data_IF_752986709902
#
_entry.id   IF_752986709902
#
_cell.length_a   1.000
_cell.length_b   1.000
_cell.length_c   1.000
_cell.angle_alpha   90.00
_cell.angle_beta   90.00
_cell.angle_gamma   90.00
#
_symmetry.space_group_name_H-M   'P 1'
#
loop_
_entity.id
_entity.type
_entity.pdbx_description
1 polymer ?
#
# COMPACT_ATOMS: atom_id res chain seq x y z
N UNK A 1 11.23 -6.48 -22.65
CA UNK A 1 11.47 -6.38 -21.02
C UNK A 1 10.51 -6.31 -20.20
N UNK A 2 10.12 -6.88 -18.99
CA UNK A 2 9.33 -6.97 -17.96
C UNK A 2 9.83 -6.33 -16.54
N UNK A 3 8.78 -4.90 -16.19
CA UNK A 3 9.37 -4.22 -15.20
C UNK A 3 8.78 -4.55 -13.92
N UNK A 4 9.23 -4.69 -13.05
CA UNK A 4 8.58 -4.46 -11.32
C UNK A 4 8.69 -3.97 -10.58
N UNK A 5 7.32 -3.30 -10.09
CA UNK A 5 8.13 -2.14 -8.65
C UNK A 5 7.52 -2.47 -7.81
N UNK A 6 8.11 -2.44 -6.65
CA UNK A 6 7.63 -2.62 -5.52
C UNK A 6 7.27 -1.07 -4.60
N UNK A 7 6.20 -1.28 -3.56
CA UNK A 7 5.86 -0.24 -2.95
C UNK A 7 5.75 -0.97 -1.23
N UNK A 8 6.08 0.14 -0.69
CA UNK A 8 5.34 0.15 0.74
C UNK A 8 4.48 0.94 0.83
N UNK A 9 3.77 0.48 1.93
CA UNK A 9 2.71 1.87 2.00
C UNK A 9 3.15 2.57 3.36
N UNK A 10 2.36 4.27 3.07
CA UNK A 10 3.03 5.28 3.86
C UNK A 10 2.99 4.43 5.69
N UNK A 11 3.77 5.51 6.50
CA UNK A 11 3.43 5.00 7.74
C UNK A 11 2.40 5.04 8.35
N UNK A 12 2.17 3.77 9.19
CA UNK A 12 0.79 3.59 10.30
C UNK A 12 0.69 4.92 10.92
N UNK A 13 -0.18 5.26 11.22
CA UNK A 13 -1.07 6.16 12.59
C UNK A 13 -0.92 5.39 13.97
N UNK A 14 0.22 4.53 14.60
CA UNK A 14 0.53 4.23 15.54
C UNK A 14 1.92 3.96 16.59
N UNK A 15 1.74 4.16 17.55
CA UNK A 15 2.88 4.07 18.38
C UNK A 15 3.87 3.70 17.63
N UNK A 16 5.57 4.12 17.99
CA UNK A 16 6.57 3.93 17.16
C UNK A 16 6.94 2.68 18.10
N UNK A 17 7.70 1.55 17.24
CA UNK A 17 8.35 0.20 17.86
C UNK A 17 6.37 -0.86 18.27
N UNK A 18 5.45 -0.47 18.19
CA UNK A 18 4.47 -1.41 17.81
C UNK A 18 4.80 -2.27 17.07
N UNK A 19 4.91 -3.97 17.14
CA UNK A 19 4.69 -4.82 16.31
C UNK A 19 3.35 -5.16 15.76
N UNK A 20 3.01 -4.77 14.15
CA UNK A 20 0.93 -5.04 14.14
C UNK A 20 1.04 -6.19 12.84
N UNK A 21 2.25 -6.55 11.90
CA UNK A 21 1.58 -7.69 11.42
C UNK A 21 0.71 -7.15 10.56
N UNK A 22 -0.68 -8.46 10.63
CA UNK A 22 -1.68 -8.77 9.75
C UNK A 22 -2.96 -7.66 9.99
N UNK A 23 -2.59 -7.17 11.59
CA UNK A 23 -3.84 -6.38 12.05
C UNK A 23 -3.86 -5.16 11.36
N UNK A 24 -5.39 -4.75 10.49
CA UNK A 24 -5.21 -3.16 9.70
C UNK A 24 -5.75 -2.52 11.03
N UNK A 25 -3.95 -1.54 10.82
CA UNK A 25 -4.07 -0.31 11.40
C UNK A 25 -4.28 0.82 10.74
N UNK A 26 -4.90 1.85 11.16
CA UNK A 26 -4.72 3.48 10.70
C UNK A 26 -3.59 3.93 10.05
N UNK A 27 -3.81 4.55 9.25
CA UNK A 27 -2.38 5.56 8.55
C UNK A 27 -2.50 6.88 8.48
N UNK A 28 -1.38 7.67 8.36
CA UNK A 28 -1.24 9.10 7.99
C UNK A 28 -1.94 9.45 6.81
N UNK A 29 -3.14 10.41 7.15
CA UNK A 29 -4.06 10.43 5.19
C UNK A 29 -3.28 11.76 4.62
N UNK A 30 -2.33 12.67 5.22
CA UNK A 30 -1.48 13.42 4.89
C UNK A 30 -0.48 12.95 3.51
N UNK A 31 0.36 12.32 4.67
CA UNK A 31 1.77 11.87 4.30
C UNK A 31 0.83 10.92 2.91
N UNK A 32 0.58 10.13 2.91
CA UNK A 32 -0.52 9.20 1.80
C UNK A 32 -1.06 10.20 0.99
N UNK A 33 -1.69 11.39 0.75
CA UNK A 33 -1.85 11.70 -0.42
C UNK A 33 -0.73 12.76 -0.79
N UNK A 34 0.33 12.96 -0.35
CA UNK A 34 1.16 14.01 -0.84
C UNK A 34 2.41 12.88 -1.35
N UNK A 35 2.33 11.37 -0.91
CA UNK A 35 3.15 10.88 -1.72
C UNK A 35 2.31 10.26 -3.14
N UNK A 36 1.17 10.21 -3.55
CA UNK A 36 0.48 9.96 -4.50
C UNK A 36 0.38 11.18 -5.57
N UNK A 37 0.74 12.18 -5.22
CA UNK A 37 0.37 13.41 -5.35
C UNK A 37 2.09 13.69 -6.41
N UNK A 38 2.87 12.99 -5.64
CA UNK A 38 4.59 13.33 -5.96
C UNK A 38 5.04 12.48 -7.02
N UNK A 39 4.90 11.32 -6.52
CA UNK A 39 5.29 9.57 -7.21
C UNK A 39 5.20 9.57 -8.64
N UNK A 40 6.12 9.27 -9.21
CA UNK A 40 5.42 9.11 -10.99
C UNK A 40 5.03 7.90 -10.95
N UNK A 41 3.66 7.55 -11.57
CA UNK A 41 3.01 6.54 -11.38
C UNK A 41 3.06 6.28 -12.63
N UNK A 42 2.71 5.04 -13.38
CA UNK A 42 3.11 4.35 -14.31
C UNK A 42 1.96 4.30 -15.10
N UNK A 43 1.55 4.75 -16.21
CA UNK A 43 0.19 4.87 -16.86
C UNK A 43 -0.14 3.34 -17.31
N UNK A 44 0.29 2.44 -17.62
CA UNK A 44 -0.08 1.56 -18.10
C UNK A 44 1.07 0.57 -17.12
N UNK A 45 0.14 -0.38 -15.64
CA UNK A 45 0.12 -0.90 -15.36
C UNK A 45 -0.48 -2.14 -14.62
N UNK A 46 -0.23 -3.28 -14.44
CA UNK A 46 -0.92 -4.49 -13.54
C UNK A 46 -0.64 -3.89 -11.97
N UNK A 47 -1.46 -3.44 -11.74
CA UNK A 47 -1.46 -3.37 -10.36
C UNK A 47 -1.94 -4.57 -9.32
N UNK A 48 -1.07 -4.66 -8.20
CA UNK A 48 -1.84 -6.07 -7.07
C UNK A 48 -1.71 -5.14 -5.84
N UNK A 49 -2.35 -5.42 -5.07
CA UNK A 49 -2.34 -4.99 -3.24
C UNK A 49 -2.28 -5.93 -2.44
N UNK A 50 -1.94 -5.85 -1.52
CA UNK A 50 -2.84 -6.46 -0.15
C UNK A 50 -4.08 -5.57 0.32
N UNK A 51 -5.15 -7.10 0.84
CA UNK A 51 -6.42 -6.11 1.28
C UNK A 51 -6.12 -5.20 2.38
N UNK A 52 -4.95 -4.97 3.40
CA UNK A 52 -5.01 -4.78 4.71
C UNK A 52 -5.08 -3.08 3.91
N UNK A 53 -5.53 -2.04 4.63
CA UNK A 53 -6.50 -0.66 3.79
C UNK A 53 -5.32 0.57 3.51
N UNK A 54 -4.23 0.21 5.03
CA UNK A 54 -2.67 1.01 4.86
C UNK A 54 -2.28 0.50 2.92
N UNK A 55 -2.63 -0.88 2.34
CA UNK A 55 -1.95 -0.98 1.34
C UNK A 55 -2.86 -0.76 0.17
N UNK A 56 -4.27 -1.33 0.31
CA UNK A 56 -5.53 -1.01 -0.56
C UNK A 56 -5.45 0.76 -0.75
N UNK A 57 -6.16 1.21 0.03
CA UNK A 57 -6.37 2.97 -0.14
C UNK A 57 -5.44 3.24 -1.15
N UNK A 58 -4.23 2.98 -0.62
CA UNK A 58 -2.88 3.71 -1.70
C UNK A 58 -2.87 3.37 -3.09
N UNK A 59 -2.90 1.67 -3.51
CA UNK A 59 -3.14 1.63 -4.49
C UNK A 59 -4.54 1.99 -5.41
N UNK A 60 -5.17 2.08 -4.48
CA UNK A 60 -6.56 2.56 -5.22
C UNK A 60 -6.69 4.04 -5.32
N UNK A 61 -5.81 4.60 -4.53
CA UNK A 61 -5.31 6.07 -5.06
C UNK A 61 -4.41 6.39 -6.09
N UNK A 62 -3.49 5.74 -6.11
CA UNK A 62 -2.42 5.74 -7.17
C UNK A 62 -2.49 4.99 -8.62
N UNK A 63 -3.46 4.47 -8.45
CA UNK A 63 -3.47 3.36 -9.69
C UNK A 63 -4.41 3.88 -10.86
N UNK A 64 -4.52 4.09 -11.99
CA UNK A 64 -5.16 4.28 -13.01
C UNK A 64 -5.88 3.18 -13.34
N UNK A 65 -5.47 2.17 -13.39
CA UNK A 65 -6.35 1.08 -13.39
C UNK A 65 -7.01 0.26 -12.21
N UNK A 66 -7.91 -0.49 -11.98
CA UNK A 66 -8.32 -1.66 -11.18
C UNK A 66 -7.28 -2.11 -10.89
N UNK A 67 -7.64 -2.34 -9.41
CA UNK A 67 -6.08 -2.59 -8.46
C UNK A 67 -6.65 -4.38 -8.00
N UNK A 68 -5.52 -5.26 -8.45
CA UNK A 68 -6.33 -6.76 -7.57
C UNK A 68 -5.70 -6.69 -6.50
N UNK A 69 -6.59 -6.83 -5.50
CA UNK A 69 -6.73 -7.37 -4.14
C UNK A 69 -5.80 -8.82 -4.41
N UNK A 70 -4.96 -8.87 -3.50
CA UNK A 70 -3.95 -10.35 -3.02
C UNK A 70 -3.84 -10.52 -1.59
N UNK A 71 -4.67 -12.01 -1.31
CA UNK A 71 -4.55 -11.99 0.15
C UNK A 71 -3.31 -12.97 0.27
N UNK A 72 -2.07 -12.97 -0.97
CA UNK A 72 -0.71 -13.75 -0.27
C UNK A 72 -0.11 -12.03 -0.25
N UNK A 73 -0.40 -11.29 -0.44
CA UNK A 73 0.17 -9.94 -0.47
C UNK A 73 0.49 -9.30 1.11
N UNK A 74 -0.77 -10.12 2.33
CA UNK A 74 -0.49 -9.63 3.70
C UNK A 74 0.48 -9.62 3.83
N UNK A 75 1.00 -8.30 5.17
CA UNK A 75 2.19 -8.74 6.09
C UNK A 75 2.48 -9.81 6.61
N UNK A 76 3.82 -9.93 6.86
CA UNK A 76 3.96 -11.29 7.75
C UNK A 76 2.91 -11.23 9.04
N UNK A 77 2.81 -12.57 9.64
CA UNK A 77 2.18 -12.87 10.63
C UNK A 77 3.24 -12.94 11.56
N UNK A 78 3.08 -11.97 12.63
CA UNK A 78 4.19 -11.73 13.96
C UNK A 78 3.73 -12.47 15.28
N UNK A 79 1.97 -13.32 15.06
CA UNK A 79 1.53 -13.79 16.32
C UNK A 79 0.20 -13.13 16.61
#
# INVERSE_FOLDING_TARGET
MSHLILIRHTRPDIPEGLCYGRTDVPYILSEFEDWVRHEPWPEKIHAYSSPLRRCLDLANKAMPTAVCVDERLIELDFG
#
